data_IF_481829405531
#
_entry.id   IF_481829405531
#
_cell.length_a   1.000
_cell.length_b   1.000
_cell.length_c   1.000
_cell.angle_alpha   90.00
_cell.angle_beta   90.00
_cell.angle_gamma   90.00
#
_symmetry.space_group_name_H-M   'P 1'
#
loop_
_entity.id
_entity.type
_entity.pdbx_description
1 polymer ?
#
# COMPACT_ATOMS: atom_id res chain seq x y z
N UNK A 1 -3.27 33.39 -1.96
CA UNK A 1 -1.78 32.56 -1.66
C UNK A 1 -2.10 31.55 -1.47
N UNK A 2 -3.01 31.08 -0.34
CA UNK A 2 -3.52 29.68 -0.15
C UNK A 2 -4.22 28.78 -1.11
N UNK A 3 -5.36 29.58 -1.91
CA UNK A 3 -6.02 29.66 -3.01
C UNK A 3 -5.32 28.85 -4.56
N UNK A 4 -4.19 29.67 -4.24
CA UNK A 4 -3.41 29.68 -5.77
C UNK A 4 -2.67 28.27 -5.80
N UNK A 5 -1.94 27.66 -4.21
CA UNK A 5 -1.41 26.76 -4.06
C UNK A 5 -2.04 25.34 -4.07
N UNK A 6 -3.30 25.92 -3.13
CA UNK A 6 -4.77 24.47 -4.02
C UNK A 6 -4.69 24.24 -4.91
N UNK A 7 -4.95 25.21 -5.60
CA UNK A 7 -5.67 24.79 -7.32
C UNK A 7 -3.89 24.72 -7.71
N UNK A 8 -2.70 25.09 -7.44
CA UNK A 8 -1.42 24.00 -8.63
C UNK A 8 -1.58 22.74 -8.16
N UNK A 9 -1.95 22.66 -6.60
CA UNK A 9 -1.36 21.21 -6.30
C UNK A 9 -2.45 20.28 -6.77
N UNK A 10 -4.00 20.56 -6.94
CA UNK A 10 -4.91 19.91 -7.73
C UNK A 10 -5.06 19.71 -9.27
N UNK A 11 -4.13 20.69 -9.61
CA UNK A 11 -3.85 20.39 -11.41
C UNK A 11 -2.58 19.07 -11.03
N UNK A 12 -1.58 19.24 -10.33
CA UNK A 12 -0.79 18.56 -10.49
C UNK A 12 -1.26 17.05 -10.00
N UNK A 13 -2.08 17.10 -9.07
CA UNK A 13 -2.54 15.51 -8.38
C UNK A 13 -3.22 15.23 -9.87
N UNK A 14 -4.12 15.56 -10.01
CA UNK A 14 -4.87 15.53 -10.88
C UNK A 14 -3.98 14.86 -12.59
N UNK A 15 -2.95 15.63 -12.72
CA UNK A 15 -2.21 14.91 -13.82
C UNK A 15 -1.53 13.89 -13.16
N UNK A 16 -0.94 13.60 -12.04
CA UNK A 16 -0.13 12.48 -11.94
C UNK A 16 -1.32 11.57 -11.53
N UNK A 17 -1.75 11.64 -10.76
CA UNK A 17 -2.58 9.85 -10.49
C UNK A 17 -4.15 10.48 -11.59
N UNK A 18 -3.73 11.21 -12.94
CA UNK A 18 -4.69 11.03 -14.14
C UNK A 18 -4.25 9.77 -14.88
N UNK A 19 -4.80 10.33 -16.01
CA UNK A 19 -4.48 8.97 -16.83
C UNK A 19 -3.02 8.16 -17.37
N UNK A 20 -2.45 9.26 -17.45
CA UNK A 20 -0.18 8.85 -17.95
C UNK A 20 -0.09 8.29 -16.50
N UNK A 21 -0.18 8.73 -15.29
CA UNK A 21 0.39 7.39 -14.34
C UNK A 21 -0.25 5.94 -14.27
N UNK A 22 -1.46 5.83 -14.72
CA UNK A 22 -2.55 5.09 -14.96
C UNK A 22 -2.38 4.17 -16.16
N UNK A 23 -1.64 4.82 -17.27
CA UNK A 23 -1.42 4.09 -18.46
C UNK A 23 0.21 3.57 -18.12
N UNK A 24 0.99 4.04 -17.81
CA UNK A 24 2.28 3.98 -17.47
C UNK A 24 2.43 2.53 -16.20
N UNK A 25 1.74 2.70 -15.18
CA UNK A 25 1.90 1.72 -14.25
C UNK A 25 1.11 0.45 -14.56
N UNK A 26 0.18 0.56 -15.06
CA UNK A 26 -0.85 -0.68 -15.54
C UNK A 26 -0.31 -1.25 -16.86
N UNK A 27 0.03 -0.54 -17.50
CA UNK A 27 1.00 -1.12 -19.12
C UNK A 27 2.20 -1.21 -18.73
N UNK A 28 2.98 -1.05 -17.83
CA UNK A 28 4.18 -1.83 -17.35
C UNK A 28 3.77 -3.43 -16.56
N UNK A 29 2.54 -3.05 -15.86
CA UNK A 29 2.42 -4.16 -14.98
C UNK A 29 2.00 -5.13 -15.99
N UNK A 30 1.21 -4.78 -17.17
CA UNK A 30 0.96 -5.56 -17.89
C UNK A 30 1.68 -6.20 -19.20
N UNK A 31 2.68 -5.64 -19.42
CA UNK A 31 3.94 -5.42 -20.01
C UNK A 31 4.92 -6.69 -19.37
N UNK A 32 5.03 -6.65 -18.25
CA UNK A 32 5.49 -7.45 -17.19
C UNK A 32 5.25 -8.87 -17.01
N UNK A 33 3.69 -8.88 -16.96
CA UNK A 33 2.65 -10.11 -16.89
C UNK A 33 3.33 -10.91 -17.88
N UNK A 34 3.03 -10.34 -19.37
CA UNK A 34 3.37 -10.77 -20.71
C UNK A 34 4.39 -11.47 -21.29
N UNK A 35 5.71 -10.51 -20.36
CA UNK A 35 6.69 -11.11 -20.65
C UNK A 35 7.33 -12.40 -19.64
N UNK A 36 6.83 -12.36 -18.32
CA UNK A 36 6.71 -13.57 -17.39
C UNK A 36 5.87 -14.41 -18.00
N UNK A 37 4.98 -14.48 -18.77
CA UNK A 37 3.90 -16.02 -18.99
C UNK A 37 3.11 -15.54 -18.06
N UNK A 38 2.49 -14.38 -17.65
CA UNK A 38 1.38 -14.70 -16.30
C UNK A 38 1.87 -15.44 -14.65
N UNK A 39 2.93 -15.02 -14.58
CA UNK A 39 3.37 -15.78 -13.02
C UNK A 39 3.32 -15.83 -11.90
N UNK A 40 2.25 -14.40 -11.70
CA UNK A 40 1.36 -14.07 -10.47
C UNK A 40 0.38 -15.27 -10.71
N UNK A 41 -0.06 -15.60 -11.92
CA UNK A 41 -1.36 -16.92 -12.02
C UNK A 41 -0.58 -18.42 -11.92
N UNK A 42 0.33 -18.18 -13.16
CA UNK A 42 1.28 -19.76 -12.73
C UNK A 42 1.71 -20.45 -11.75
N UNK A 43 1.98 -18.89 -11.12
CA UNK A 43 3.11 -19.48 -9.61
C UNK A 43 2.41 -19.53 -8.52
N UNK A 44 0.89 -19.33 -8.41
CA UNK A 44 0.19 -18.37 -7.43
C UNK A 44 0.22 -19.85 -6.00
N UNK A 45 0.16 -20.97 -6.50
CA UNK A 45 -0.17 -22.02 -5.42
C UNK A 45 1.43 -22.31 -5.22
N UNK A 46 2.00 -22.07 -5.97
CA UNK A 46 3.79 -22.15 -5.28
C UNK A 46 4.00 -20.94 -4.49
N UNK A 47 3.29 -19.97 -4.76
CA UNK A 47 4.06 -18.72 -3.77
C UNK A 47 3.13 -18.85 -2.35
N UNK A 48 1.64 -19.15 -2.41
CA UNK A 48 1.49 -19.72 -0.99
C UNK A 48 1.92 -20.49 -0.42
N UNK A 49 2.27 -21.83 -0.83
CA UNK A 49 2.80 -23.00 -0.66
C UNK A 49 4.17 -22.32 -0.10
N UNK A 50 4.97 -22.22 -0.46
CA UNK A 50 6.17 -21.54 -0.14
C UNK A 50 6.19 -20.48 1.25
N UNK A 51 5.00 -19.26 0.71
CA UNK A 51 5.24 -18.31 1.85
C UNK A 51 4.81 -18.59 3.30
N UNK A 52 3.56 -19.66 3.52
CA UNK A 52 2.96 -20.03 4.58
C UNK A 52 4.15 -21.27 5.18
N UNK A 53 4.46 -21.83 4.08
CA UNK A 53 5.29 -23.01 4.68
C UNK A 53 6.42 -22.36 5.37
N UNK A 54 6.61 -21.46 5.16
CA UNK A 54 8.06 -20.54 5.44
C UNK A 54 7.81 -19.50 6.66
N UNK A 55 6.21 -19.21 6.79
CA UNK A 55 6.35 -18.29 8.04
C UNK A 55 6.47 -19.07 9.31
N UNK A 56 5.96 -20.19 10.09
CA UNK A 56 6.33 -21.34 10.55
C UNK A 56 7.52 -22.10 10.49
N UNK A 57 8.48 -21.10 10.03
CA UNK A 57 10.04 -21.81 10.20
C UNK A 57 10.97 -20.84 11.04
N UNK A 58 11.11 -21.30 12.02
CA UNK A 58 12.10 -20.06 13.18
C UNK A 58 13.25 -19.94 12.24
N UNK A 59 13.98 -18.95 12.11
CA UNK A 59 15.37 -18.67 11.22
C UNK A 59 15.79 -17.23 11.78
N UNK A 60 17.04 -17.72 12.47
CA UNK A 60 17.61 -16.33 12.40
C UNK A 60 18.03 -15.72 11.41
N UNK A 61 18.22 -14.42 11.16
CA UNK A 61 18.59 -13.59 10.12
C UNK A 61 20.62 -13.51 10.70
N UNK A 62 20.96 -13.19 9.89
CA UNK A 62 22.65 -12.67 9.90
C UNK A 62 22.42 -11.19 10.21
N UNK A 63 23.32 -11.09 11.13
CA UNK A 63 23.87 -9.49 11.11
C UNK A 63 23.55 -8.41 10.62
N UNK A 64 22.80 -7.33 10.75
CA UNK A 64 22.54 -6.31 9.80
C UNK A 64 21.10 -6.62 8.52
N UNK A 65 20.82 -7.86 9.21
CA UNK A 65 19.21 -8.40 7.82
C UNK A 65 18.15 -8.78 8.71
N UNK A 66 17.51 -8.63 8.17
CA UNK A 66 15.45 -9.08 8.21
C UNK A 66 15.73 -10.26 8.01
N UNK A 67 14.91 -10.79 8.92
CA UNK A 67 14.67 -12.24 8.42
C UNK A 67 13.39 -12.09 7.24
N UNK A 68 12.66 -13.08 6.51
CA UNK A 68 12.38 -13.22 5.06
C UNK A 68 11.05 -13.00 5.47
N UNK A 69 10.88 -13.15 6.75
CA UNK A 69 9.32 -12.80 7.45
C UNK A 69 9.38 -11.45 8.05
N UNK A 70 10.39 -11.32 8.31
CA UNK A 70 10.36 -9.78 9.12
C UNK A 70 9.87 -8.86 8.08
N UNK A 71 10.73 -9.08 6.68
CA UNK A 71 10.87 -8.16 5.86
C UNK A 71 9.69 -7.94 5.27
N UNK A 72 8.96 -9.05 4.84
CA UNK A 72 7.02 -9.30 4.77
C UNK A 72 6.51 -8.49 5.52
N UNK A 73 6.33 -9.03 6.62
CA UNK A 73 5.69 -7.97 7.37
C UNK A 73 5.71 -6.23 7.35
N UNK A 74 7.23 -5.93 7.33
CA UNK A 74 7.88 -4.77 7.48
C UNK A 74 7.18 -4.13 5.76
N UNK A 75 7.30 -4.82 4.81
CA UNK A 75 6.49 -4.36 3.93
C UNK A 75 5.29 -4.32 4.20
N UNK A 76 4.22 -5.29 4.02
CA UNK A 76 2.70 -5.26 4.66
C UNK A 76 2.48 -4.24 5.93
N UNK A 77 3.22 -3.95 6.57
CA UNK A 77 3.27 -2.63 7.69
C UNK A 77 2.89 -1.25 6.96
N UNK A 78 3.68 -1.25 5.67
CA UNK A 78 3.58 -0.04 4.80
C UNK A 78 2.55 -0.22 3.81
N UNK A 79 2.08 -1.57 3.83
CA UNK A 79 0.88 -1.35 2.66
C UNK A 79 -0.17 -1.45 2.58
N UNK A 80 -0.15 -2.23 4.10
CA UNK A 80 -2.02 -2.33 5.00
C UNK A 80 -1.93 -1.14 5.63
N UNK A 81 -2.33 -0.49 5.10
CA UNK A 81 -3.06 0.96 6.37
C UNK A 81 -4.56 1.74 5.98
N UNK A 82 -4.85 2.77 6.34
CA UNK A 82 -6.00 2.69 6.42
C UNK A 82 -6.56 3.23 4.38
N UNK A 83 -5.14 3.51 3.84
CA UNK A 83 -5.73 3.39 2.28
C UNK A 83 -6.19 2.18 1.96
N UNK A 84 -6.84 0.51 2.79
CA UNK A 84 -6.82 -0.43 2.19
C UNK A 84 -8.96 -0.52 2.68
N UNK A 85 -8.99 0.20 4.00
CA UNK A 85 -10.03 0.25 4.26
C UNK A 85 -10.76 2.36 4.24
N UNK A 86 -10.30 3.36 4.62
CA UNK A 86 -10.68 4.52 4.11
C UNK A 86 -10.85 4.33 2.88
N UNK A 87 -9.70 3.99 2.06
CA UNK A 87 -9.40 4.45 0.50
C UNK A 87 -10.06 4.01 0.05
N UNK A 88 -10.14 2.54 0.34
CA UNK A 88 -11.48 1.65 -0.66
C UNK A 88 -13.23 2.60 -0.44
N UNK A 89 -13.22 2.18 0.41
CA UNK A 89 -14.46 3.20 1.02
C UNK A 89 -14.64 4.34 0.22
N UNK A 90 -13.75 5.45 0.20
CA UNK A 90 -13.84 6.41 -0.57
C UNK A 90 -13.54 6.92 -2.17
N UNK A 91 -13.50 5.60 -2.73
CA UNK A 91 -13.20 5.09 -3.75
C UNK A 91 -14.86 4.51 -4.50
N UNK A 92 -15.14 3.70 -3.52
CA UNK A 92 -16.84 3.32 -4.00
C UNK A 92 -17.44 4.54 -3.60
N UNK A 93 -17.26 5.25 -2.89
CA UNK A 93 -18.07 6.66 -2.62
C UNK A 93 -18.38 7.53 -4.03
N UNK A 94 -16.70 8.26 -4.39
CA UNK A 94 -16.66 8.81 -5.39
C UNK A 94 -16.82 8.22 -6.90
N UNK A 95 -16.37 6.66 -7.20
CA UNK A 95 -16.54 5.88 -8.65
C UNK A 95 -17.85 4.80 -8.66
N UNK A 96 -18.49 4.80 -7.82
CA UNK A 96 -19.59 3.28 -7.12
C UNK A 96 -19.12 2.42 -6.95
N UNK A 97 -19.74 1.13 -7.21
CA UNK A 97 -19.33 0.18 -6.32
C UNK A 97 -18.31 -0.51 -7.60
N UNK A 98 -18.49 -0.22 -8.97
CA UNK A 98 -17.39 -0.48 -9.99
C UNK A 98 -15.73 -0.14 -9.68
N UNK A 99 -16.05 0.61 -9.14
CA UNK A 99 -14.22 0.96 -8.57
C UNK A 99 -13.27 -0.36 -7.98
N UNK A 100 -14.23 -0.97 -7.37
CA UNK A 100 -13.46 -2.56 -6.67
C UNK A 100 -13.62 -3.74 -7.57
N UNK A 101 -13.94 -3.45 -8.75
CA UNK A 101 -13.74 -4.12 -9.91
C UNK A 101 -11.99 -3.77 -10.75
N UNK A 102 -12.28 -2.47 -11.03
CA UNK A 102 -11.20 -1.84 -11.34
C UNK A 102 -9.79 -1.81 -10.18
N UNK A 103 -9.86 -1.81 -9.23
CA UNK A 103 -8.99 -2.01 -8.18
C UNK A 103 -7.92 -3.43 -8.28
N UNK A 104 -9.65 -4.59 -8.39
CA UNK A 104 -8.93 -5.77 -8.52
C UNK A 104 -8.19 -6.52 -9.86
N UNK A 105 -9.05 -5.82 -11.17
CA UNK A 105 -7.46 -5.67 -12.36
C UNK A 105 -6.38 -5.24 -11.68
N UNK A 106 -6.58 -4.04 -10.91
CA UNK A 106 -4.94 -2.98 -11.33
C UNK A 106 -4.21 -3.81 -10.05
N UNK A 107 -4.67 -4.76 -9.13
CA UNK A 107 -3.86 -5.36 -8.04
C UNK A 107 -3.35 -6.93 -8.91
N UNK A 108 -4.11 -7.53 -9.82
CA UNK A 108 -3.48 -8.72 -10.76
C UNK A 108 -2.47 -8.15 -11.46
N UNK A 109 -2.52 -7.23 -12.29
CA UNK A 109 -1.19 -6.64 -12.99
C UNK A 109 -0.19 -6.27 -11.49
N UNK A 110 -0.45 -5.42 -10.83
CA UNK A 110 0.33 -4.99 -10.00
C UNK A 110 1.14 -5.87 -9.25
N UNK A 111 0.76 -7.30 -9.01
CA UNK A 111 1.77 -8.29 -8.30
C UNK A 111 2.99 -8.54 -9.70
N UNK A 112 2.71 -8.12 -10.68
CA UNK A 112 4.05 -8.77 -11.59
C UNK A 112 5.30 -7.52 -11.48
N UNK A 113 4.32 -6.47 -11.15
CA UNK A 113 5.21 -5.30 -10.97
C UNK A 113 6.05 -5.58 -10.07
N UNK A 114 5.32 -5.49 -8.27
CA UNK A 114 5.61 -5.96 -7.26
C UNK A 114 6.90 -7.13 -6.93
N UNK A 115 6.57 -8.47 -7.99
CA UNK A 115 7.73 -9.17 -8.36
C UNK A 115 9.15 -8.47 -9.30
N UNK A 116 8.83 -7.71 -10.01
CA UNK A 116 10.31 -7.18 -10.82
C UNK A 116 10.74 -6.25 -9.50
N UNK A 117 10.39 -4.91 -8.84
CA UNK A 117 10.00 -4.33 -8.18
C UNK A 117 11.32 -5.12 -6.81
N UNK A 118 10.50 -5.99 -6.28
CA UNK A 118 11.70 -6.90 -5.18
C UNK A 118 12.62 -7.31 -6.03
N UNK A 119 12.28 -8.09 -6.94
CA UNK A 119 13.78 -8.46 -7.36
C UNK A 119 14.88 -7.77 -7.57
N UNK A 120 14.23 -6.76 -8.37
CA UNK A 120 15.28 -5.83 -8.70
C UNK A 120 16.33 -5.60 -7.39
N UNK A 121 14.99 -4.73 -6.26
CA UNK A 121 15.93 -4.54 -4.89
C UNK A 121 16.63 -5.56 -4.17
N UNK A 122 16.72 -6.32 -4.41
CA UNK A 122 17.27 -7.29 -3.98
C UNK A 122 18.65 -7.68 -4.65
N UNK A 123 18.44 -7.91 -6.25
CA UNK A 123 19.60 -7.80 -6.90
C UNK A 123 20.37 -6.68 -6.50
N UNK A 124 20.11 -5.44 -6.80
CA UNK A 124 21.07 -4.69 -6.08
C UNK A 124 21.45 -3.77 -5.57
N UNK A 125 20.91 -4.75 -4.33
CA UNK A 125 21.34 -4.05 -2.90
C UNK A 125 22.66 -3.98 -2.34
N UNK A 126 23.11 -2.95 -1.46
CA UNK A 126 24.85 -2.75 -1.21
C UNK A 126 24.40 -2.91 0.19
N UNK A 127 25.30 -3.38 0.66
CA UNK A 127 25.98 -3.48 2.36
C UNK A 127 26.28 -2.03 2.58
N UNK A 128 25.35 -1.48 3.53
CA UNK A 128 26.22 0.18 3.88
C UNK A 128 27.20 -0.21 4.99
N UNK A 129 28.07 1.19 5.42
CA UNK A 129 29.59 1.21 6.15
C UNK A 129 29.15 0.43 7.87
N UNK A 130 27.94 -0.12 7.94
CA UNK A 130 27.41 -0.49 9.37
C UNK A 130 27.24 -1.65 9.09
N UNK A 131 27.07 -2.52 8.39
CA UNK A 131 26.82 -3.85 7.46
C UNK A 131 25.59 -4.08 7.36
N UNK A 132 24.69 -3.15 7.58
CA UNK A 132 23.38 -3.52 7.19
C UNK A 132 23.19 -3.52 5.54
N UNK A 133 22.19 -4.01 5.14
CA UNK A 133 21.67 -4.30 3.86
C UNK A 133 20.79 -3.17 3.64
N UNK A 134 21.09 -2.67 2.12
CA UNK A 134 20.36 -1.70 2.05
C UNK A 134 19.70 -1.42 0.39
N UNK A 135 18.98 -1.20 0.04
CA UNK A 135 18.30 -1.35 -1.57
C UNK A 135 16.92 -0.63 -1.56
N UNK A 136 16.17 -0.55 -2.88
CA UNK A 136 15.58 0.02 -3.05
C UNK A 136 15.39 0.44 -4.65
N UNK A 137 14.36 1.32 -5.08
CA UNK A 137 14.44 2.17 -6.05
C UNK A 137 15.78 3.06 -6.45
N UNK A 138 16.42 3.52 -5.62
CA UNK A 138 18.15 4.58 -5.72
C UNK A 138 18.49 3.21 -5.68
N UNK A 139 18.77 2.17 -5.30
CA UNK A 139 19.51 1.77 -5.39
C UNK A 139 20.01 0.50 -6.68
N UNK A 140 18.65 0.18 -7.30
CA UNK A 140 18.73 -0.47 -8.66
C UNK A 140 18.54 0.50 -9.78
N UNK A 141 18.66 1.90 -9.91
CA UNK A 141 18.14 2.96 -11.10
C UNK A 141 20.16 3.30 -10.64
N UNK A 142 20.78 3.09 -9.62
CA UNK A 142 21.77 3.45 -9.75
C UNK A 142 22.79 2.49 -10.05
N UNK A 143 22.39 1.37 -9.92
CA UNK A 143 23.37 0.38 -10.15
C UNK A 143 22.85 -0.83 -11.64
N UNK A 144 21.95 -0.47 -12.05
CA UNK A 144 21.48 -1.04 -12.94
C UNK A 144 21.51 -0.12 -14.32
N UNK A 145 20.92 1.09 -14.39
CA UNK A 145 20.83 2.41 -15.64
C UNK A 145 22.23 2.76 -15.36
N UNK A 146 23.59 2.90 -14.89
CA UNK A 146 24.58 3.14 -14.86
C UNK A 146 24.25 4.98 -14.67
N UNK A 147 25.65 5.62 -14.62
CA UNK A 147 26.35 6.91 -14.21
C UNK A 147 25.19 8.14 -14.46
N UNK A 148 24.70 8.10 -15.94
CA UNK A 148 23.69 8.79 -16.69
C UNK A 148 22.57 9.08 -16.34
N UNK A 149 22.09 7.99 -15.29
CA UNK A 149 20.69 7.99 -14.76
C UNK A 149 20.92 8.24 -13.06
N UNK A 150 22.17 8.51 -12.65
CA UNK A 150 21.75 9.25 -11.22
C UNK A 150 21.12 9.85 -10.79
N UNK A 151 20.92 10.79 -11.35
CA UNK A 151 20.06 11.71 -10.94
C UNK A 151 18.32 11.08 -10.79
N UNK A 152 18.24 10.13 -11.45
CA UNK A 152 16.24 9.90 -11.08
C UNK A 152 16.67 8.76 -9.90
N UNK A 153 17.70 8.50 -9.13
CA UNK A 153 17.88 7.77 -7.89
C UNK A 153 17.91 8.90 -7.02
N UNK A 154 18.79 10.09 -7.08
CA UNK A 154 18.43 10.73 -6.34
C UNK A 154 17.09 11.78 -5.93
N UNK A 155 16.42 11.63 -7.18
CA UNK A 155 15.32 12.38 -7.31
C UNK A 155 14.39 11.24 -6.39
N UNK A 156 14.08 9.99 -6.98
CA UNK A 156 13.51 9.09 -6.01
C UNK A 156 13.66 9.16 -4.63
N UNK A 157 15.23 9.49 -4.39
CA UNK A 157 15.18 9.90 -2.52
C UNK A 157 14.45 10.51 -2.09
N UNK A 158 14.86 11.97 -2.73
CA UNK A 158 14.15 13.28 -2.35
C UNK A 158 12.57 13.44 -2.37
N UNK A 159 12.05 12.55 -3.07
CA UNK A 159 10.48 12.60 -3.07
C UNK A 159 10.38 11.79 -1.94
N UNK A 160 10.96 10.61 -1.80
CA UNK A 160 10.81 9.39 -0.58
C UNK A 160 10.93 10.04 0.27
N UNK A 161 11.42 11.17 1.30
CA UNK A 161 12.17 11.47 1.77
C UNK A 161 10.54 12.68 2.54
N UNK A 162 10.71 13.32 1.24
CA UNK A 162 9.06 14.06 1.25
C UNK A 162 7.79 13.69 1.97
N UNK A 163 7.38 12.70 0.92
CA UNK A 163 6.20 11.86 0.95
C UNK A 163 5.78 11.35 2.19
N UNK A 164 7.10 10.90 3.37
CA UNK A 164 6.88 10.45 4.57
C UNK A 164 6.33 11.31 5.26
N UNK A 165 6.47 12.55 4.74
CA UNK A 165 5.67 14.00 5.89
C UNK A 165 3.74 14.04 5.68
N UNK A 166 3.63 13.60 4.30
CA UNK A 166 2.39 13.51 3.92
C UNK A 166 1.76 12.45 4.47
N UNK A 167 1.72 11.33 2.93
CA UNK A 167 1.24 10.35 2.74
C UNK A 167 1.57 9.12 3.89
N UNK A 168 2.60 9.04 4.23
CA UNK A 168 3.03 8.12 4.85
C UNK A 168 2.84 8.35 6.39
N UNK A 169 2.52 9.68 6.98
CA UNK A 169 2.54 10.01 8.14
C UNK A 169 0.68 10.63 8.55
N UNK A 170 1.13 11.82 8.12
CA UNK A 170 -0.42 12.92 8.39
C UNK A 170 -1.44 12.40 8.00
N UNK A 171 -1.45 11.83 6.81
CA UNK A 171 -3.29 10.70 5.97
C UNK A 171 -3.39 9.79 7.34
N UNK A 172 -2.45 9.08 7.71
CA UNK A 172 -2.72 8.24 8.62
C UNK A 172 -3.15 8.16 9.84
N UNK A 173 -2.25 9.26 10.76
CA UNK A 173 -2.72 9.81 11.49
C UNK A 173 -4.10 10.50 12.00
N UNK A 174 -4.43 11.26 10.84
CA UNK A 174 -5.66 11.46 10.56
C UNK A 174 -7.10 10.61 10.84
N UNK A 175 -6.79 9.89 9.75
CA UNK A 175 -7.60 8.48 9.69
C UNK A 175 -8.16 7.99 11.08
N UNK A 176 -6.29 7.72 11.45
CA UNK A 176 -6.95 6.90 12.81
C UNK A 176 -7.32 8.04 14.32
N UNK A 177 -7.16 9.16 14.32
CA UNK A 177 -8.18 9.87 14.90
C UNK A 177 -9.19 10.34 14.90
N UNK A 178 -9.83 10.48 13.56
CA UNK A 178 -11.14 10.48 13.11
C UNK A 178 -11.93 9.52 13.01
N UNK A 179 -11.62 8.00 13.00
CA UNK A 179 -11.78 6.93 14.02
C UNK A 179 -12.55 6.87 14.93
N UNK A 180 -11.28 7.22 16.12
CA UNK A 180 -11.11 7.19 17.35
C UNK A 180 -12.04 8.00 17.71
N UNK A 181 -12.42 9.06 17.82
CA UNK A 181 -13.26 10.63 17.51
C UNK A 181 -14.70 9.68 17.13
N UNK A 182 -14.70 9.80 16.21
CA UNK A 182 -16.34 8.89 15.63
C UNK A 182 -16.73 7.66 17.09
N UNK A 183 -15.99 7.24 17.34
CA UNK A 183 -16.17 5.93 18.27
C UNK A 183 -16.59 6.34 19.47
N UNK A 184 -16.05 7.31 19.94
CA UNK A 184 -15.86 7.85 21.81
C UNK A 184 -16.87 9.26 21.61
N UNK A 185 -17.55 9.95 20.04
CA UNK A 185 -19.00 10.74 19.99
C UNK A 185 -20.09 9.70 19.81
N UNK A 186 -19.79 8.48 19.80
CA UNK A 186 -20.96 7.49 19.37
C UNK A 186 -21.40 7.13 20.36
N UNK A 187 -20.17 6.82 21.83
CA UNK A 187 -20.43 5.96 22.72
C UNK A 187 -20.56 7.35 24.05
N UNK A 188 -20.85 8.41 23.49
CA UNK A 188 -20.77 9.44 24.43
C UNK A 188 -20.29 10.48 25.36
N UNK A 189 -18.87 9.48 25.33
CA UNK A 189 -17.45 9.74 25.85
C UNK A 189 -16.76 10.72 26.08
N UNK A 190 -17.23 11.87 24.52
CA UNK A 190 -16.77 13.11 24.47
C UNK A 190 -17.34 13.87 23.44
N UNK A 191 -17.62 15.52 23.99
CA UNK A 191 -18.45 16.44 23.36
C UNK A 191 -17.84 16.31 21.84
N UNK A 192 -18.39 17.26 21.26
CA UNK A 192 -18.18 18.07 19.75
C UNK A 192 -16.43 18.47 20.45
N UNK A 193 -17.11 19.72 21.08
CA UNK A 193 -16.03 20.98 21.60
C UNK A 193 -14.49 19.98 22.05
N UNK A 194 -14.99 18.75 22.81
CA UNK A 194 -13.57 18.17 23.01
C UNK A 194 -12.53 17.31 21.88
N UNK A 195 -12.94 17.64 20.34
CA UNK A 195 -12.72 16.68 19.81
C UNK A 195 -10.82 17.38 19.47
N UNK A 196 -11.01 18.63 19.30
CA UNK A 196 -9.72 19.08 19.10
C UNK A 196 -8.22 18.86 20.42
N UNK A 197 -8.94 18.61 21.36
CA UNK A 197 -7.98 18.16 22.61
C UNK A 197 -7.74 16.47 22.48
N UNK A 198 -8.70 15.68 22.15
CA UNK A 198 -8.85 14.54 21.93
C UNK A 198 -7.85 14.44 20.51
N UNK A 199 -7.84 15.05 19.49
CA UNK A 199 -6.55 14.97 18.46
C UNK A 199 -5.61 15.34 18.91
N UNK A 200 -5.18 16.06 19.71
CA UNK A 200 -3.60 16.27 20.31
C UNK A 200 -3.32 15.45 21.87
N UNK A 201 -3.59 14.77 21.98
CA UNK A 201 -3.67 14.01 22.83
C UNK A 201 -3.46 12.50 22.04
N UNK A 202 -4.31 11.89 21.18
CA UNK A 202 -3.99 11.06 20.18
C UNK A 202 -2.65 10.85 19.16
N UNK A 203 -2.63 12.19 19.02
CA UNK A 203 -1.45 12.95 17.93
C UNK A 203 0.07 12.45 19.34
N UNK A 204 0.09 12.52 20.20
CA UNK A 204 1.16 12.85 21.49
C UNK A 204 1.46 11.17 21.59
N UNK A 205 0.30 10.42 21.64
CA UNK A 205 0.49 9.04 21.87
C UNK A 205 0.95 8.42 20.78
N UNK A 206 0.60 8.28 19.45
CA UNK A 206 1.12 8.03 18.23
C UNK A 206 2.40 8.58 18.08
N UNK A 207 2.55 9.55 18.05
CA UNK A 207 4.07 10.06 18.27
C UNK A 207 5.61 9.57 19.25
N UNK A 208 5.21 8.94 20.62
CA UNK A 208 5.59 8.63 21.26
C UNK A 208 5.80 6.95 21.06
N UNK A 209 4.75 6.35 20.34
CA UNK A 209 5.00 4.99 20.10
C UNK A 209 5.79 4.71 18.78
N UNK A 210 5.35 5.39 18.13
CA UNK A 210 6.01 5.98 17.03
C UNK A 210 7.60 5.65 17.01
N UNK A 211 8.21 6.82 17.65
CA UNK A 211 9.40 7.15 18.06
C UNK A 211 9.85 6.09 18.81
N UNK A 212 9.47 5.70 19.81
CA UNK A 212 10.37 4.39 20.88
C UNK A 212 10.14 2.98 19.36
N UNK A 213 9.60 2.72 18.29
CA UNK A 213 9.85 1.66 17.38
C UNK A 213 11.41 2.44 16.47
N UNK A 214 10.70 3.39 15.91
CA UNK A 214 12.40 3.92 14.92
C UNK A 214 13.14 4.23 15.64
N UNK A 215 13.46 4.62 17.17
CA UNK A 215 14.76 4.74 17.21
C UNK A 215 15.38 2.95 17.36
N UNK A 216 14.97 1.84 17.70
CA UNK A 216 15.69 1.14 17.36
C UNK A 216 15.56 0.72 16.35
N UNK A 217 15.58 0.97 15.12
CA UNK A 217 16.26 1.02 13.63
C UNK A 217 15.37 -0.05 13.29
N UNK A 218 16.30 -0.56 11.88
CA UNK A 218 15.18 -1.72 11.10
C UNK A 218 15.30 -2.94 11.96
N UNK A 219 16.09 -3.16 12.78
CA UNK A 219 15.75 -4.71 13.42
C UNK A 219 14.59 -4.61 14.41
N UNK A 220 14.56 -3.68 15.03
CA UNK A 220 13.14 -3.61 15.75
C UNK A 220 11.85 -3.22 15.53
N UNK A 221 11.76 -2.26 13.67
CA UNK A 221 10.84 -2.16 13.04
C UNK A 221 10.73 -3.46 12.89
N UNK A 222 11.14 -4.71 12.42
CA UNK A 222 10.95 -6.07 12.05
C UNK A 222 10.34 -6.50 13.08
N UNK A 223 11.29 -6.44 14.26
CA UNK A 223 10.37 -7.43 15.40
C UNK A 223 9.01 -7.25 15.72
N UNK A 224 8.61 -5.49 15.29
CA UNK A 224 7.41 -5.26 16.25
C UNK A 224 6.24 -5.46 14.81
N UNK A 225 6.64 -5.23 13.55
CA UNK A 225 5.47 -5.59 12.71
C UNK A 225 5.67 -7.07 12.35
N UNK A 226 6.55 -7.86 12.41
CA UNK A 226 5.83 -9.74 12.22
C UNK A 226 5.31 -10.17 13.54
N UNK A 227 5.09 -9.37 14.65
CA UNK A 227 3.92 -9.89 15.41
C UNK A 227 2.46 -8.59 15.31
N UNK A 228 2.34 -7.56 15.38
CA UNK A 228 1.83 -6.65 15.04
C UNK A 228 0.98 -6.90 13.15
N UNK A 229 1.82 -7.32 12.53
CA UNK A 229 0.89 -7.02 11.08
C UNK A 229 -0.08 -8.86 11.01
N UNK A 230 0.67 -9.86 11.07
CA UNK A 230 -0.30 -11.11 11.04
C UNK A 230 -1.70 -10.30 11.94
N UNK A 231 -1.02 -10.18 13.35
CA UNK A 231 -2.80 -9.84 14.61
C UNK A 231 -3.58 -9.31 13.80
N UNK A 232 -3.26 -8.05 13.40
CA UNK A 232 -3.80 -6.96 12.56
C UNK A 232 -4.74 -7.32 11.22
N UNK A 233 -4.10 -8.48 10.63
CA UNK A 233 -4.32 -8.85 9.20
C UNK A 233 -5.53 -9.87 9.46
N UNK A 234 -5.03 -10.96 10.65
CA UNK A 234 -6.06 -11.85 11.17
C UNK A 234 -7.63 -10.75 11.84
N UNK A 235 -7.60 -10.49 12.75
CA UNK A 235 -8.23 -9.56 13.23
C UNK A 235 -9.28 -9.13 11.95
N UNK A 236 -8.52 -7.72 10.59
CA UNK A 236 -9.64 -7.59 10.30
C UNK A 236 -10.08 -8.44 9.21
N UNK A 237 -9.68 -9.93 8.95
CA UNK A 237 -10.50 -10.48 7.73
C UNK A 237 -11.33 -11.30 8.70
N UNK A 238 -11.26 -11.79 10.18
CA UNK A 238 -12.25 -12.46 10.58
C UNK A 238 -13.50 -11.44 11.02
N UNK A 239 -12.92 -10.12 11.13
CA UNK A 239 -14.48 -9.24 11.61
C UNK A 239 -14.75 -9.12 9.94
N UNK A 240 -14.39 -8.98 8.54
CA UNK A 240 -14.43 -8.67 7.68
C UNK A 240 -15.54 -9.50 7.20
N UNK A 241 -14.72 -11.61 7.43
CA UNK A 241 -16.29 -12.40 7.07
C UNK A 241 -17.15 -12.46 7.57
N UNK A 242 -17.26 -12.06 8.75
CA UNK A 242 -18.24 -12.12 10.14
C UNK A 242 -19.40 -11.20 9.37
N UNK A 243 -18.84 -9.64 9.29
CA UNK A 243 -20.01 -8.87 8.45
C UNK A 243 -20.40 -9.41 7.24
N UNK A 244 -19.50 -10.22 6.35
CA UNK A 244 -20.29 -10.47 5.15
C UNK A 244 -21.48 -12.17 5.27
N UNK A 245 -21.20 -12.64 6.26
CA UNK A 245 -21.63 -13.71 6.46
C UNK A 245 -22.73 -13.54 7.07
N UNK A 246 -23.09 -12.50 7.81
CA UNK A 246 -24.45 -11.67 8.50
C UNK A 246 -25.11 -10.76 8.08
N UNK A 247 -24.31 -10.66 6.62
CA UNK A 247 -25.31 -10.19 5.39
C UNK A 247 -25.19 -11.00 4.21
N UNK A 248 -24.98 -12.66 4.19
CA UNK A 248 -24.69 -13.36 3.10
C UNK A 248 -25.66 -13.46 2.16
N UNK A 249 -27.06 -12.88 2.86
CA UNK A 249 -28.23 -12.59 1.16
C UNK A 249 -27.74 -11.35 0.63
N UNK A 250 -27.01 -10.23 0.68
CA UNK A 250 -26.55 -9.19 -0.19
C UNK A 250 -25.45 -9.40 -0.64
N UNK A 251 -24.75 -11.07 -0.41
CA UNK A 251 -23.71 -10.78 -1.25
C UNK A 251 -23.46 -10.84 -3.29
N UNK A 252 -25.11 -11.85 -3.69
CA UNK A 252 -25.08 -11.62 -4.65
C UNK A 252 -25.27 -10.32 -5.94
N UNK A 253 -26.19 -9.79 -4.85
CA UNK A 253 -26.74 -8.08 -5.40
C UNK A 253 -25.45 -6.93 -5.32
N UNK A 254 -24.59 -7.14 -4.43
CA UNK A 254 -23.35 -6.41 -4.59
C UNK A 254 -22.58 -7.20 -5.52
N UNK A 255 -22.16 -8.12 -5.83
CA UNK A 255 -21.35 -8.93 -6.73
C UNK A 255 -22.23 -8.34 -7.89
N UNK A 256 -23.38 -8.47 -8.40
CA UNK A 256 -23.99 -7.68 -9.76
C UNK A 256 -23.58 -6.60 -9.57
N UNK A 257 -23.94 -5.47 -8.16
CA UNK A 257 -23.35 -3.98 -8.48
C UNK A 257 -22.43 -3.78 -8.64
N UNK A 258 -21.27 -4.46 -8.19
CA UNK A 258 -19.98 -4.31 -8.90
C UNK A 258 -19.35 -4.69 -10.08
N UNK A 259 -19.77 -5.52 -10.82
CA UNK A 259 -19.72 -5.66 -12.38
C UNK A 259 -20.19 -4.94 -13.28
N UNK A 260 -21.57 -4.40 -12.73
CA UNK A 260 -22.75 -3.60 -13.62
C UNK A 260 -22.07 -2.23 -13.39
N UNK A 261 -21.27 -2.04 -12.11
CA UNK A 261 -20.94 -0.42 -12.21
C UNK A 261 -19.55 -0.38 -12.39
N UNK A 262 -18.89 -1.46 -12.47
CA UNK A 262 -17.38 -1.26 -13.94
C UNK A 262 -17.87 -0.97 -15.00
N UNK A 263 -18.97 -1.78 -15.71
CA UNK A 263 -19.18 -1.04 -17.08
C UNK A 263 -20.25 -0.39 -17.58
N UNK A 264 -21.44 -0.91 -16.67
CA UNK A 264 -22.71 0.11 -16.74
C UNK A 264 -22.82 1.25 -15.39
N UNK A 265 -21.48 2.10 -15.55
CA UNK A 265 -21.70 2.61 -14.22
C UNK A 265 -23.52 3.58 -13.92
N UNK A 266 -23.57 4.13 -15.40
CA UNK A 266 -24.96 5.00 -15.33
C UNK A 266 -26.13 4.52 -14.66
N UNK A 267 -26.31 3.03 -15.01
CA UNK A 267 -27.49 2.44 -14.26
C UNK A 267 -27.50 2.30 -13.08
N UNK A 268 -26.38 2.34 -12.59
CA UNK A 268 -26.18 1.43 -10.52
C UNK A 268 -26.48 2.95 -9.77
N UNK A 269 -25.70 3.86 -10.28
CA UNK A 269 -25.80 5.05 -9.43
C UNK A 269 -26.80 6.15 -9.56
N UNK A 270 -28.28 6.03 -10.67
CA UNK A 270 -29.04 6.99 -10.56
C UNK A 270 -28.64 8.41 -11.07
N UNK A 271 -27.81 8.73 -11.44
CA UNK A 271 -27.11 10.05 -11.87
C UNK A 271 -26.14 10.85 -11.42
N UNK A 272 -25.47 11.62 -12.24
CA UNK A 272 -24.35 12.27 -12.38
C UNK A 272 -22.89 11.65 -11.90
N UNK A 273 -22.68 10.72 -11.25
CA UNK A 273 -21.59 9.99 -10.68
C UNK A 273 -21.01 9.01 -11.83
N UNK A 274 -21.32 8.36 -12.60
CA UNK A 274 -20.64 7.60 -13.24
C UNK A 274 -20.84 7.02 -14.50
N UNK A 275 -19.53 7.83 -15.30
CA UNK A 275 -18.79 7.56 -16.15
C UNK A 275 -17.95 6.79 -16.16
N UNK A 276 -18.17 5.41 -16.77
CA UNK A 276 -17.23 4.17 -16.70
C UNK A 276 -15.30 4.63 -16.30
N UNK A 277 -15.32 5.41 -17.09
CA UNK A 277 -13.92 6.49 -16.95
C UNK A 277 -13.95 6.58 -15.22
N UNK A 278 -14.57 7.45 -14.69
CA UNK A 278 -14.64 7.55 -13.33
C UNK A 278 -14.41 6.26 -12.27
N UNK A 279 -15.14 5.42 -12.62
CA UNK A 279 -15.39 3.87 -11.94
C UNK A 279 -14.03 3.82 -12.15
N UNK A 280 -13.36 3.30 -13.48
CA UNK A 280 -11.77 2.97 -13.72
C UNK A 280 -10.73 3.87 -13.25
N UNK A 281 -11.08 5.12 -13.07
CA UNK A 281 -9.66 5.93 -12.44
C UNK A 281 -9.43 6.18 -11.11
N UNK A 282 -10.74 6.02 -10.23
CA UNK A 282 -10.71 5.96 -9.43
C UNK A 282 -10.13 4.50 -8.72
N UNK A 283 -10.46 3.51 -9.10
CA UNK A 283 -10.34 2.31 -8.88
C UNK A 283 -9.44 1.46 -9.42
N UNK A 284 -8.68 1.67 -10.13
CA UNK A 284 -7.28 2.08 -10.46
C UNK A 284 -6.20 2.56 -9.43
N UNK A 285 -6.46 3.98 -9.49
CA UNK A 285 -5.56 5.08 -8.77
C UNK A 285 -5.47 4.05 -7.42
N UNK A 286 -6.71 4.18 -6.28
CA UNK A 286 -6.93 3.52 -5.45
C UNK A 286 -6.36 2.23 -5.20
N UNK A 287 -6.36 1.44 -6.43
CA UNK A 287 -5.61 -0.16 -6.37
C UNK A 287 -4.00 -0.12 -6.27
N UNK A 288 -3.71 1.24 -7.01
CA UNK A 288 -2.03 0.96 -7.07
C UNK A 288 -1.59 2.29 -5.95
N UNK A 289 -2.57 3.10 -5.49
CA UNK A 289 -1.87 3.27 -3.85
C UNK A 289 -2.14 2.36 -2.74
N UNK A 290 -3.39 1.28 -2.89
CA UNK A 290 -3.25 0.45 -1.68
C UNK A 290 -2.61 -0.96 -1.66
N UNK A 291 -2.11 -0.98 -3.17
CA UNK A 291 -1.35 -1.93 -3.29
C UNK A 291 0.18 -1.35 -3.15
N UNK A 292 0.48 -0.59 -3.40
CA UNK A 292 2.06 0.20 -3.72
C UNK A 292 2.70 -1.07 -4.40
N UNK A 293 2.12 -1.07 -5.67
CA UNK A 293 2.81 -1.71 -7.12
C UNK A 293 3.37 -0.68 -7.87
N UNK A 294 4.34 -0.66 -8.45
CA UNK A 294 5.07 0.76 -9.29
C UNK A 294 5.48 1.92 -8.48
N UNK A 295 5.33 2.14 -6.95
CA UNK A 295 5.66 3.18 -6.39
C UNK A 295 7.31 2.81 -5.59
N UNK A 296 7.15 1.54 -5.38
CA UNK A 296 8.96 1.31 -5.09
C UNK A 296 9.36 1.01 -3.82
N UNK A 297 8.54 1.66 -2.84
CA UNK A 297 8.64 2.00 -1.63
C UNK A 297 8.70 0.82 -0.72
N UNK A 298 7.86 -0.05 -1.42
CA UNK A 298 7.80 -1.73 -0.13
C UNK A 298 8.81 -2.41 -0.66
N UNK A 299 9.24 -1.85 -1.69
CA UNK A 299 10.82 -2.88 -2.33
C UNK A 299 11.92 -2.72 -1.41
N UNK A 300 12.23 -1.42 -0.82
CA UNK A 300 13.29 -0.89 0.08
C UNK A 300 13.06 -2.02 1.35
N UNK A 301 12.14 -2.57 2.13
CA UNK A 301 12.04 -3.27 3.33
C UNK A 301 12.39 -5.06 2.68
N UNK A 302 12.15 -5.14 1.23
CA UNK A 302 12.58 -6.73 1.40
C UNK A 302 14.02 -6.78 0.85
N UNK A 303 14.35 -5.41 0.35
CA UNK A 303 15.86 -5.52 0.51
C UNK A 303 16.80 -5.88 1.66
N UNK A 304 16.48 -5.40 2.19
CA UNK A 304 16.93 -6.10 3.72
C UNK A 304 17.12 -7.72 4.16
N UNK A 305 15.69 -8.09 3.31
CA UNK A 305 15.83 -9.63 3.84
C UNK A 305 16.88 -10.34 3.50
N UNK A 306 17.41 -11.38 4.62
CA UNK A 306 18.44 -12.17 4.55
C UNK A 306 18.27 -13.39 3.46
N UNK A 307 18.57 -13.12 2.09
CA UNK A 307 18.32 -14.18 1.24
C UNK A 307 19.59 -14.12 -0.19
N UNK A 308 20.02 -14.93 -0.35
CA UNK A 308 21.01 -15.22 -1.48
C UNK A 308 20.34 -15.02 -2.82
N UNK A 309 19.13 -15.19 -3.18
CA UNK A 309 18.86 -15.42 -4.14
C UNK A 309 17.52 -14.21 -4.26
N UNK A 310 17.60 -13.56 -5.60
CA UNK A 310 16.56 -12.48 -5.77
C UNK A 310 15.08 -12.91 -6.13
N UNK A 311 14.85 -14.31 -6.29
CA UNK A 311 13.73 -14.92 -7.01
C UNK A 311 13.15 -15.67 -5.70
N UNK A 312 13.80 -16.06 -4.38
CA UNK A 312 13.39 -17.19 -3.69
C UNK A 312 12.63 -16.72 -2.47
#
# INVERSE_FOLDING_TARGET
MLSTIETINQVVNDFIWGVPAMVCIIGVGFYLSCRTGFLQIRKFSYAIQTTIGRMFRKRNASDGALTPFQAVCTALAATVGTGNIAGVAGAIAIGGPGAVFWMWVSAVLGMCTKFAEVTLAVYYRETNKEGDLVGGPMYYIKNGLGKNWQFLAVLFSAFGVLTVFGTGNATQVNTITTAVNSALLSCGLISEGAVKTSNLIQGIIIAALVALILLGGVKRIGQVTEKLVPFMALLYIVLSVGIILFRIQALPSVIQAIFEGAFKPAAVTGGAVGSLFMSMKKGVSRGIFSNEAGLGTGSIAHACADTRKPVK
#
